data_IF_256612788628
#
_entry.id   IF_256612788628
#
_cell.length_a   1.000
_cell.length_b   1.000
_cell.length_c   1.000
_cell.angle_alpha   90.00
_cell.angle_beta   90.00
_cell.angle_gamma   90.00
#
_symmetry.space_group_name_H-M   'P 1'
#
loop_
_entity.id
_entity.type
_entity.pdbx_description
1 polymer ?
#
# COMPACT_ATOMS: atom_id res chain seq x y z
N UNK A 1 9.72 3.02 -10.08
CA UNK A 1 10.23 2.33 -8.98
C UNK A 1 9.69 1.08 -9.07
N UNK A 2 10.50 -0.07 -9.08
CA UNK A 2 10.10 -1.50 -9.39
C UNK A 2 8.83 -2.16 -8.10
N UNK A 3 7.74 -2.27 -9.23
CA UNK A 3 6.36 -2.00 -8.48
C UNK A 3 6.40 -3.48 -7.28
N UNK A 4 7.41 -4.48 -7.49
CA UNK A 4 7.00 -5.58 -6.52
C UNK A 4 8.25 -5.07 -5.18
N UNK A 5 9.32 -4.60 -5.60
CA UNK A 5 9.60 -3.84 -4.37
C UNK A 5 9.04 -2.70 -3.65
N UNK A 6 8.10 -1.94 -4.21
CA UNK A 6 6.99 -1.24 -3.69
C UNK A 6 5.79 -2.04 -2.84
N UNK A 7 5.72 -3.02 -3.09
CA UNK A 7 4.86 -3.98 -2.98
C UNK A 7 5.70 -4.65 -1.58
N UNK A 8 6.57 -4.51 -1.76
CA UNK A 8 7.55 -5.45 -0.22
C UNK A 8 7.44 -4.35 0.54
N UNK A 9 7.72 -3.32 0.41
CA UNK A 9 7.46 -1.88 1.33
C UNK A 9 5.93 -1.42 1.55
N UNK A 10 5.44 -1.92 1.01
CA UNK A 10 3.70 -1.56 1.39
C UNK A 10 3.04 -2.51 2.36
N UNK A 11 3.39 -3.87 1.89
CA UNK A 11 3.56 -5.00 3.26
C UNK A 11 3.89 -4.97 4.80
N UNK A 12 5.29 -4.13 4.50
CA UNK A 12 5.64 -3.95 5.77
C UNK A 12 5.32 -2.64 6.33
N UNK A 13 4.86 -1.80 5.91
CA UNK A 13 4.31 -0.30 6.53
C UNK A 13 2.72 -0.40 6.92
N UNK A 14 2.09 -1.63 6.04
CA UNK A 14 0.81 -1.81 6.76
C UNK A 14 0.79 -3.33 6.90
N UNK A 15 1.23 -3.51 7.69
CA UNK A 15 1.42 -4.99 8.53
C UNK A 15 -0.48 -5.50 8.31
N UNK A 16 -1.11 -4.91 8.86
CA UNK A 16 -2.24 -4.93 8.61
C UNK A 16 -3.75 -5.36 7.66
N UNK A 17 -2.91 -4.99 6.87
CA UNK A 17 -3.53 -4.97 5.19
C UNK A 17 -2.62 -6.00 4.61
N UNK A 18 -3.79 -6.60 3.35
CA UNK A 18 -4.02 -7.21 2.36
C UNK A 18 -3.42 -6.35 1.00
N UNK A 19 -2.27 -6.29 1.14
CA UNK A 19 -2.21 -5.90 -0.64
C UNK A 19 -1.30 -6.48 -2.01
N UNK A 20 -2.08 -6.60 -2.93
CA UNK A 20 -1.63 -7.48 -3.92
C UNK A 20 -1.41 -6.82 -5.35
N UNK A 21 -0.72 -6.92 -6.25
CA UNK A 21 -0.30 -6.52 -7.52
C UNK A 21 -0.91 -8.16 -8.09
N UNK A 22 -2.30 -8.09 -9.12
CA UNK A 22 -2.29 -9.29 -10.39
C UNK A 22 -1.42 -9.17 -11.22
N UNK A 23 -2.13 -9.99 -11.67
CA UNK A 23 -1.24 -10.48 -13.07
C UNK A 23 -1.56 -9.08 -14.08
N UNK A 24 -2.49 -8.61 -14.30
CA UNK A 24 -2.69 -8.05 -15.10
C UNK A 24 -2.62 -5.83 -14.83
N UNK A 25 -1.89 -6.47 -13.42
CA UNK A 25 -1.00 -4.86 -13.02
C UNK A 25 -2.04 -3.62 -12.19
N UNK A 26 -2.99 -4.72 -11.33
CA UNK A 26 -4.26 -4.19 -10.82
C UNK A 26 -3.90 -4.76 -9.23
N UNK A 27 -3.90 -3.41 -8.23
CA UNK A 27 -3.31 -3.59 -7.13
C UNK A 27 -4.83 -3.73 -6.76
N UNK A 28 -5.13 -4.35 -5.54
CA UNK A 28 -5.53 -4.92 -4.93
C UNK A 28 -5.45 -4.64 -3.03
N UNK A 29 -6.10 -3.92 -2.21
CA UNK A 29 -5.86 -3.39 -1.34
C UNK A 29 -7.44 -3.56 0.07
N UNK A 30 -7.10 -4.37 1.01
CA UNK A 30 -7.78 -4.82 1.66
C UNK A 30 -7.60 -4.78 3.34
N UNK A 31 -8.28 -4.05 3.95
CA UNK A 31 -8.07 -3.92 5.73
C UNK A 31 -9.69 -3.60 6.44
N UNK A 32 -9.43 -2.49 6.25
CA UNK A 32 -10.79 -1.50 6.89
C UNK A 32 -11.83 -1.81 5.86
N UNK A 33 -11.56 -1.31 4.82
CA UNK A 33 -11.41 -1.30 3.48
C UNK A 33 -11.55 -2.06 2.07
N UNK A 34 -11.68 -2.36 1.56
CA UNK A 34 -11.28 -2.61 -0.06
C UNK A 34 -11.27 -2.19 -1.14
N UNK A 35 -10.16 -1.75 -1.87
CA UNK A 35 -10.19 -0.73 -3.14
C UNK A 35 -9.37 -1.67 -4.22
N UNK A 36 -9.64 -1.40 -5.57
CA UNK A 36 -8.99 -1.56 -6.39
C UNK A 36 -8.61 -0.67 -7.41
N UNK A 37 -7.56 -0.43 -7.46
CA UNK A 37 -6.84 0.44 -8.25
C UNK A 37 -5.90 0.29 -9.64
N UNK A 38 -6.02 1.05 -10.21
CA UNK A 38 -5.06 0.63 -12.07
C UNK A 38 -3.61 1.13 -11.77
N UNK A 39 -3.33 2.16 -10.85
CA UNK A 39 -2.20 1.99 -10.23
C UNK A 39 -1.61 2.56 -9.02
N UNK A 40 -0.51 2.49 -8.66
CA UNK A 40 -0.50 2.71 -6.95
C UNK A 40 -0.80 4.40 -6.26
N UNK A 41 -0.35 5.10 -7.20
CA UNK A 41 -0.86 6.50 -6.95
C UNK A 41 -2.38 6.51 -6.10
N UNK A 42 -3.13 5.73 -6.85
CA UNK A 42 -4.42 5.62 -6.12
C UNK A 42 -4.83 4.65 -5.32
N UNK A 43 -3.47 3.53 -5.04
CA UNK A 43 -3.58 2.86 -3.59
C UNK A 43 -2.83 3.86 -2.49
N UNK A 44 -2.19 4.65 -2.35
CA UNK A 44 -1.28 5.68 -1.65
C UNK A 44 -2.72 6.63 -1.26
N UNK A 45 -3.42 6.88 -2.08
CA UNK A 45 -4.12 8.02 -1.96
C UNK A 45 -5.25 7.62 -0.90
N UNK A 46 -5.46 6.67 -1.29
CA UNK A 46 -6.36 5.73 -0.32
C UNK A 46 -5.90 5.39 0.97
N UNK A 47 -4.64 4.71 1.03
CA UNK A 47 -4.35 4.69 2.33
C UNK A 47 -3.75 5.65 3.25
N UNK A 48 -3.42 6.73 2.38
CA UNK A 48 -2.86 8.19 3.00
C UNK A 48 -4.86 8.25 3.95
N UNK A 49 -6.04 8.10 3.36
CA UNK A 49 -6.88 8.95 4.03
C UNK A 49 -7.52 7.85 5.39
N UNK A 50 -7.10 6.48 4.71
CA UNK A 50 -7.66 5.85 5.72
C UNK A 50 -6.87 5.42 6.96
N UNK A 51 -5.31 5.82 6.87
CA UNK A 51 -4.13 5.17 8.31
C UNK A 51 -3.37 6.51 8.37
N UNK A 52 -3.77 7.39 8.78
CA UNK A 52 -2.96 8.69 8.41
C UNK A 52 -1.75 8.80 9.11
N UNK A 53 -1.65 7.86 10.29
CA UNK A 53 -0.43 7.60 11.18
C UNK A 53 0.38 6.66 10.31
N UNK A 54 0.19 6.45 9.16
CA UNK A 54 1.22 5.52 8.90
C UNK A 54 2.33 6.29 8.22
N UNK A 55 2.68 7.66 8.44
CA UNK A 55 3.59 8.67 8.16
C UNK A 55 4.66 8.22 9.23
N UNK A 56 4.66 7.91 10.35
CA UNK A 56 5.27 7.48 11.31
C UNK A 56 6.36 6.23 11.26
N UNK A 57 5.44 5.06 10.97
CA UNK A 57 6.23 3.94 10.37
C UNK A 57 6.84 4.04 9.11
N UNK A 58 6.77 5.10 7.69
CA UNK A 58 6.91 5.34 6.96
C UNK A 58 8.43 5.89 7.24
N UNK A 59 8.47 6.81 7.93
CA UNK A 59 9.98 7.42 8.69
C UNK A 59 10.49 6.78 9.41
N UNK A 60 10.09 5.61 10.21
CA UNK A 60 11.23 4.64 10.82
C UNK A 60 11.56 3.62 10.04
N UNK A 61 10.78 3.43 9.27
CA UNK A 61 11.32 2.50 8.15
C UNK A 61 12.82 2.77 6.93
N UNK A 62 12.83 4.74 6.93
CA UNK A 62 14.45 4.56 6.13
C UNK A 62 15.38 5.20 7.36
N UNK A 63 15.19 4.97 8.67
CA UNK A 63 16.13 5.39 9.25
C UNK A 63 16.42 4.45 10.04
#
# INVERSE_FOLDING_TARGET
MNERVLLLFLRRIFPEWSILLDQDGTWQVSGHVRVSASSIDGVLDVLAVVEPEAEDRVRRFFR
#
